data_IF_661959779098
#
_entry.id   IF_661959779098
#
_cell.length_a   1.000
_cell.length_b   1.000
_cell.length_c   1.000
_cell.angle_alpha   90.00
_cell.angle_beta   90.00
_cell.angle_gamma   90.00
#
_symmetry.space_group_name_H-M   'P 1'
#
loop_
_entity.id
_entity.type
_entity.pdbx_description
1 polymer ?
#
# COMPACT_ATOMS: atom_id res chain seq x y z
N UNK A 1 9.66 23.22 14.97
CA UNK A 1 8.99 22.87 14.27
C UNK A 1 8.92 21.17 13.77
N UNK A 2 8.70 19.56 14.13
CA UNK A 2 8.53 18.37 13.82
C UNK A 2 7.83 19.18 12.46
N UNK A 3 8.85 18.69 11.67
CA UNK A 3 7.98 18.37 9.92
C UNK A 3 7.59 16.78 10.44
N UNK A 4 6.25 17.43 10.29
CA UNK A 4 5.21 15.56 10.42
C UNK A 4 5.68 15.11 9.21
N UNK A 5 6.85 14.06 8.69
CA UNK A 5 6.70 13.76 7.41
C UNK A 5 5.31 12.37 7.21
N UNK A 6 4.23 12.84 7.91
CA UNK A 6 3.27 11.74 7.51
C UNK A 6 2.31 12.66 6.96
N UNK A 7 2.25 13.58 5.95
CA UNK A 7 1.31 14.32 4.91
C UNK A 7 1.53 12.94 3.75
N UNK A 8 0.12 11.96 3.66
CA UNK A 8 -0.04 11.44 2.86
C UNK A 8 0.93 11.62 1.18
N UNK A 9 1.64 11.38 0.62
CA UNK A 9 2.30 11.38 -0.04
C UNK A 9 1.41 11.71 -1.38
N UNK A 10 1.46 12.48 -2.07
CA UNK A 10 0.02 13.06 -2.95
C UNK A 10 0.04 11.75 -4.22
N UNK A 11 1.34 10.92 -4.31
CA UNK A 11 1.26 9.38 -4.54
C UNK A 11 0.36 8.49 -4.51
N UNK A 12 -0.17 8.20 -3.18
CA UNK A 12 -0.55 7.23 -2.26
C UNK A 12 -1.96 7.64 -2.76
N UNK A 13 -2.82 8.97 -3.10
CA UNK A 13 -3.68 9.05 -3.97
C UNK A 13 -4.46 8.86 -5.33
N UNK A 14 -3.00 8.46 -6.28
CA UNK A 14 -3.49 8.03 -7.44
C UNK A 14 -3.29 6.88 -7.99
N UNK A 15 -4.49 6.00 -8.15
CA UNK A 15 -4.12 4.78 -8.23
C UNK A 15 -2.74 4.22 -9.38
N UNK A 16 -2.67 4.99 -10.40
CA UNK A 16 -2.04 4.57 -11.40
C UNK A 16 -0.36 5.05 -11.01
N UNK A 17 -0.18 5.98 -10.48
CA UNK A 17 0.94 6.23 -9.84
C UNK A 17 1.37 5.47 -8.85
N UNK A 18 3.14 5.03 -9.38
CA UNK A 18 4.08 4.28 -8.32
C UNK A 18 4.34 5.37 -7.08
N UNK A 19 3.81 4.49 -5.97
CA UNK A 19 3.82 5.16 -4.69
C UNK A 19 5.14 5.40 -4.24
N UNK A 20 6.52 4.85 -5.51
CA UNK A 20 7.72 4.09 -4.11
C UNK A 20 7.56 3.43 -3.24
N UNK A 21 8.83 3.76 -2.24
CA UNK A 21 8.83 3.22 -0.75
C UNK A 21 8.04 3.26 0.49
N UNK A 22 7.03 2.54 0.37
CA UNK A 22 5.82 2.88 1.33
C UNK A 22 6.41 2.25 3.04
N UNK A 23 6.41 3.35 4.30
CA UNK A 23 6.52 2.70 5.22
C UNK A 23 5.34 1.75 5.85
N UNK A 24 4.97 0.78 6.42
CA UNK A 24 3.76 0.29 7.35
C UNK A 24 2.23 0.33 7.44
N UNK A 25 2.63 1.91 7.75
CA UNK A 25 1.14 2.69 7.64
C UNK A 25 1.28 3.37 6.64
N UNK A 26 1.98 3.48 5.62
CA UNK A 26 1.19 4.17 4.39
C UNK A 26 0.65 2.99 3.79
N UNK A 27 1.75 1.66 3.94
CA UNK A 27 0.93 0.82 3.15
C UNK A 27 -0.80 0.05 3.49
N UNK A 28 -0.33 0.39 4.78
CA UNK A 28 -1.93 0.35 5.34
C UNK A 28 -3.21 1.18 5.10
N UNK A 29 -2.73 2.27 5.09
CA UNK A 29 -3.61 3.47 4.60
C UNK A 29 -3.95 3.21 3.19
N UNK A 30 -3.16 3.28 2.15
CA UNK A 30 -3.31 2.67 0.93
C UNK A 30 -3.79 1.73 0.87
N UNK A 31 -3.96 0.68 1.57
CA UNK A 31 -4.97 -0.30 1.28
C UNK A 31 -6.32 0.25 1.55
N UNK A 32 -6.62 1.24 2.55
CA UNK A 32 -7.76 1.67 3.35
C UNK A 32 -8.30 3.07 2.08
N UNK A 33 -7.45 3.48 1.65
CA UNK A 33 -7.85 4.93 0.57
C UNK A 33 -8.18 4.38 -0.77
N UNK A 34 -8.09 3.28 -1.19
CA UNK A 34 -8.16 2.33 -2.25
C UNK A 34 -9.17 1.17 -2.29
N UNK A 35 -10.17 1.61 -1.06
CA UNK A 35 -11.18 0.08 -1.18
C UNK A 35 -11.49 -0.10 -2.05
N UNK A 36 -12.47 0.35 -2.98
CA UNK A 36 -12.94 -0.15 -4.19
C UNK A 36 -12.13 -0.68 -5.26
N UNK A 37 -10.81 -0.18 -5.00
CA UNK A 37 -9.80 -0.61 -6.12
C UNK A 37 -9.22 -2.35 -5.71
N UNK A 38 -8.79 -3.10 -7.00
CA UNK A 38 -8.49 -4.25 -6.96
C UNK A 38 -6.77 -3.86 -6.47
N UNK A 39 -6.33 -5.28 -6.61
CA UNK A 39 -5.08 -4.88 -6.57
C UNK A 39 -4.59 -4.73 -7.53
N UNK A 40 -4.94 -5.98 -8.57
CA UNK A 40 -4.34 -5.72 -10.01
C UNK A 40 -4.57 -4.80 -11.04
N UNK A 41 -5.11 -3.45 -10.36
CA UNK A 41 -5.67 -2.43 -11.23
C UNK A 41 -5.12 -1.32 -10.28
N UNK A 42 -4.74 -1.45 -9.19
CA UNK A 42 -4.19 -0.23 -8.46
C UNK A 42 -2.35 -0.94 -8.32
N UNK A 43 -1.90 0.32 -8.86
CA UNK A 43 -0.61 0.33 -8.38
C UNK A 43 0.34 0.49 -6.72
N UNK A 44 -1.00 1.52 -6.45
CA UNK A 44 -0.43 1.82 -4.78
C UNK A 44 -0.85 0.91 -3.62
N UNK A 45 -1.99 0.14 -4.34
CA UNK A 45 -2.39 -1.40 -3.43
C UNK A 45 -1.44 -2.59 -4.16
N UNK A 46 -1.38 -2.27 -5.12
CA UNK A 46 -0.07 -3.62 -5.51
C UNK A 46 1.27 -3.42 -4.41
N UNK A 47 2.11 -2.16 -4.81
CA UNK A 47 2.82 -2.02 -3.71
C UNK A 47 2.34 -1.73 -2.34
N UNK A 48 1.33 -0.94 -1.72
CA UNK A 48 1.47 -1.56 -0.06
C UNK A 48 1.16 -2.94 0.22
N UNK A 49 0.93 -4.01 -0.84
CA UNK A 49 0.13 -5.48 -0.52
C UNK A 49 1.98 -6.47 -0.08
N UNK A 50 3.22 -5.50 -1.51
CA UNK A 50 4.15 -6.32 -1.29
C UNK A 50 4.90 -5.32 0.03
N UNK A 51 4.97 -4.50 0.31
CA UNK A 51 5.01 -3.83 1.50
C UNK A 51 4.84 -4.78 3.09
N UNK A 52 3.61 -5.25 2.61
CA UNK A 52 2.89 -5.77 3.98
C UNK A 52 3.55 -7.07 3.98
N UNK A 53 3.43 -7.51 2.85
CA UNK A 53 3.65 -9.30 2.33
C UNK A 53 5.35 -9.01 3.25
N UNK A 54 6.34 -8.40 2.18
CA UNK A 54 7.77 -8.53 2.64
C UNK A 54 7.97 -8.19 4.14
N UNK A 55 7.30 -7.26 5.10
CA UNK A 55 7.07 -7.29 6.90
C UNK A 55 6.65 -8.38 7.19
N UNK A 56 6.03 -9.59 6.88
CA UNK A 56 5.16 -10.48 7.38
C UNK A 56 3.87 -10.23 8.44
N UNK A 57 3.17 -8.72 7.88
CA UNK A 57 2.19 -8.46 8.35
C UNK A 57 0.48 -8.69 7.61
N UNK A 58 1.08 -8.82 6.07
CA UNK A 58 0.06 -9.79 5.75
C UNK A 58 0.05 -11.29 4.91
N UNK A 59 -0.62 -12.03 6.13
CA UNK A 59 -0.73 -13.31 5.93
C UNK A 59 -1.73 -13.60 4.45
N UNK A 60 -1.02 -14.24 3.16
CA UNK A 60 -1.60 -14.74 2.53
C UNK A 60 -1.91 -15.62 2.41
N UNK A 61 -2.97 -16.47 2.54
CA UNK A 61 -3.77 -17.79 3.17
C UNK A 61 -3.18 -18.66 1.92
N UNK A 62 -2.84 -19.19 2.11
CA UNK A 62 -1.72 -20.47 1.47
C UNK A 62 -2.22 -21.00 0.21
N UNK A 63 -3.84 -20.90 0.21
CA UNK A 63 -4.59 -20.70 -0.74
C UNK A 63 -4.21 -20.11 -2.00
N UNK A 64 -3.96 -18.82 -1.97
CA UNK A 64 -3.25 -18.07 -3.12
C UNK A 64 -2.42 -17.74 -3.78
N UNK A 65 -1.06 -19.08 -3.07
CA UNK A 65 -0.06 -19.24 -4.09
C UNK A 65 -0.54 -20.81 -5.15
N UNK A 66 -1.66 -21.55 -5.10
CA UNK A 66 -1.87 -22.37 -6.26
C UNK A 66 -2.30 -22.43 -7.07
#
# INVERSE_FOLDING_TARGET
MRLNLDAPVPTLLACGADPGVMTLEQAHSAMQLHLDCTVDECRVRRRARATLVESGRCVLDNRALQ
#
